data_IF_870424073026
#
_entry.id   IF_870424073026
#
_cell.length_a   1.000
_cell.length_b   1.000
_cell.length_c   1.000
_cell.angle_alpha   90.00
_cell.angle_beta   90.00
_cell.angle_gamma   90.00
#
_symmetry.space_group_name_H-M   'P 1'
#
loop_
_entity.id
_entity.type
_entity.pdbx_description
1 polymer ?
#
# COMPACT_ATOMS: atom_id res chain seq x y z
N UNK A 1 12.88 -19.53 1.47
CA UNK A 1 11.91 -20.74 1.85
C UNK A 1 10.49 -21.41 0.64
N UNK A 2 9.88 -22.47 0.88
CA UNK A 2 9.52 -23.12 0.40
C UNK A 2 7.88 -22.02 -0.17
N UNK A 3 7.26 -22.37 -1.59
CA UNK A 3 6.29 -21.99 -1.37
C UNK A 3 5.30 -22.45 -1.26
N UNK A 4 3.87 -22.03 -0.62
CA UNK A 4 2.52 -22.76 0.11
C UNK A 4 1.51 -22.51 -0.75
N UNK A 5 1.14 -23.28 -2.07
CA UNK A 5 -0.13 -23.02 -2.83
C UNK A 5 -1.11 -23.17 -2.17
N UNK A 6 -1.38 -24.25 -1.31
CA UNK A 6 -2.69 -23.72 0.01
C UNK A 6 -3.15 -22.25 0.47
N UNK A 7 -1.98 -21.48 0.95
CA UNK A 7 -1.75 -20.21 1.67
C UNK A 7 -2.04 -19.35 0.39
N UNK A 8 -1.32 -19.42 -0.55
CA UNK A 8 -1.30 -18.41 -2.17
C UNK A 8 -3.20 -18.47 -2.33
N UNK A 9 -3.46 -19.95 -2.21
CA UNK A 9 -5.26 -20.22 -2.94
C UNK A 9 -6.08 -19.45 -2.06
N UNK A 10 -6.14 -19.73 -0.37
CA UNK A 10 -6.45 -19.14 0.64
C UNK A 10 -6.25 -17.69 0.17
N UNK A 11 -4.94 -17.21 0.39
CA UNK A 11 -5.21 -15.36 0.45
C UNK A 11 -6.07 -15.19 -1.26
N UNK A 12 -5.38 -15.50 -2.32
CA UNK A 12 -5.77 -15.33 -3.12
C UNK A 12 -8.01 -15.15 -3.12
N UNK A 13 -8.44 -16.14 -3.26
CA UNK A 13 -9.75 -16.29 -2.57
C UNK A 13 -10.09 -15.60 -1.31
N UNK A 14 -9.44 -15.41 -0.56
CA UNK A 14 -10.28 -14.09 0.64
C UNK A 14 -9.62 -12.66 0.12
N UNK A 15 -8.60 -12.12 -0.75
CA UNK A 15 -8.85 -10.92 -1.55
C UNK A 15 -10.19 -10.74 -1.94
N UNK A 16 -10.46 -11.83 -3.27
CA UNK A 16 -11.60 -11.45 -4.31
C UNK A 16 -12.63 -11.75 -3.23
N UNK A 17 -12.73 -12.12 -1.91
CA UNK A 17 -14.02 -12.24 -1.10
C UNK A 17 -14.35 -10.59 -0.44
N UNK A 18 -13.39 -10.48 0.10
CA UNK A 18 -13.26 -8.95 0.52
C UNK A 18 -13.54 -7.65 0.03
N UNK A 19 -13.11 -8.03 -1.07
CA UNK A 19 -13.56 -7.40 -2.25
C UNK A 19 -15.09 -7.36 -2.68
N UNK A 20 -15.53 -8.04 -2.63
CA UNK A 20 -17.16 -8.79 -2.95
C UNK A 20 -18.15 -8.13 -1.81
N UNK A 21 -17.57 -7.66 -0.38
CA UNK A 21 -17.96 -7.03 0.90
C UNK A 21 -18.48 -5.53 0.45
N UNK A 22 -17.45 -4.79 -0.62
CA UNK A 22 -17.63 -3.45 -1.45
C UNK A 22 -19.22 -3.46 -2.20
N UNK A 23 -19.60 -2.11 -2.39
CA UNK A 23 -20.81 -1.41 -2.96
C UNK A 23 -20.28 -2.23 -4.26
N UNK A 24 -21.44 -2.19 -4.61
CA UNK A 24 -21.76 -3.55 -6.28
C UNK A 24 -21.01 -2.73 -7.52
N UNK A 25 -20.13 -1.98 -7.34
CA UNK A 25 -19.67 -1.05 -8.29
C UNK A 25 -18.39 -0.78 -8.57
N UNK A 26 -17.64 -1.41 -7.02
CA UNK A 26 -16.30 -1.30 -6.72
C UNK A 26 -15.83 -2.86 -6.04
N UNK A 27 -16.48 -3.94 -6.86
CA UNK A 27 -16.41 -5.03 -6.20
C UNK A 27 -15.27 -6.10 -7.09
N UNK A 28 -15.17 -5.24 -8.32
CA UNK A 28 -14.23 -6.16 -9.46
C UNK A 28 -12.78 -5.87 -9.29
N UNK A 29 -11.95 -6.80 -9.05
CA UNK A 29 -10.54 -6.61 -9.32
C UNK A 29 -9.83 -7.04 -10.39
N UNK A 30 -9.27 -6.71 -11.23
CA UNK A 30 -8.58 -6.57 -12.20
C UNK A 30 -7.07 -7.66 -11.25
N UNK A 31 -6.03 -8.37 -12.77
CA UNK A 31 -4.70 -9.04 -12.29
C UNK A 31 -3.69 -8.28 -11.20
N UNK A 32 -3.68 -7.01 -11.66
CA UNK A 32 -2.55 -6.00 -11.06
C UNK A 32 -2.95 -5.96 -9.31
N UNK A 33 -4.55 -5.41 -9.07
CA UNK A 33 -5.13 -5.36 -8.00
C UNK A 33 -4.76 -6.66 -7.22
N UNK A 34 -5.04 -8.23 -7.70
CA UNK A 34 -4.77 -9.46 -6.55
C UNK A 34 -3.42 -9.54 -6.61
N UNK A 35 -2.72 -9.12 -7.51
CA UNK A 35 -0.94 -9.22 -7.13
C UNK A 35 -0.54 -8.55 -6.02
N UNK A 36 -0.78 -7.68 -6.45
CA UNK A 36 -0.83 -5.92 -5.15
C UNK A 36 -1.28 -6.22 -4.14
N UNK A 37 -2.53 -6.93 -3.70
CA UNK A 37 -3.10 -7.13 -2.38
C UNK A 37 -2.15 -8.49 -1.78
N UNK A 38 -1.75 -9.37 -2.70
CA UNK A 38 -1.27 -10.49 -2.17
C UNK A 38 0.35 -10.45 -1.77
N UNK A 39 1.28 -9.16 -2.58
CA UNK A 39 2.06 -8.80 -1.82
C UNK A 39 2.02 -8.07 -0.90
N UNK A 40 1.06 -7.33 -0.60
CA UNK A 40 1.10 -6.35 0.62
C UNK A 40 0.52 -7.03 2.03
N UNK A 41 -0.07 -8.41 1.43
CA UNK A 41 -0.47 -9.12 2.76
C UNK A 41 0.84 -10.12 3.68
N UNK A 42 1.74 -10.87 2.39
CA UNK A 42 2.91 -11.26 2.53
C UNK A 42 3.69 -10.14 3.50
N UNK A 43 4.06 -8.89 2.83
CA UNK A 43 4.65 -7.65 3.30
C UNK A 43 4.48 -7.44 4.88
N UNK A 44 2.77 -7.49 5.07
CA UNK A 44 2.42 -7.22 6.63
C UNK A 44 2.64 -8.06 7.62
N UNK A 45 3.19 -9.81 7.17
CA UNK A 45 2.98 -11.45 7.19
C UNK A 45 4.43 -11.03 8.01
N UNK A 46 5.29 -10.66 6.61
CA UNK A 46 6.87 -10.80 6.99
C UNK A 46 7.39 -9.58 8.60
N UNK A 47 6.80 -8.41 8.19
CA UNK A 47 6.93 -7.63 9.03
C UNK A 47 7.14 -7.74 10.70
N UNK A 48 5.92 -9.10 10.93
CA UNK A 48 5.67 -9.74 12.30
C UNK A 48 6.48 -10.83 12.31
N UNK A 49 6.89 -11.29 11.22
CA UNK A 49 7.70 -13.22 11.15
C UNK A 49 9.33 -12.94 10.55
N UNK A 50 9.51 -12.11 11.36
CA UNK A 50 11.03 -11.66 10.99
C UNK A 50 11.88 -11.72 9.35
N UNK A 51 11.00 -11.27 8.50
CA UNK A 51 11.20 -11.20 7.25
C UNK A 51 10.32 -12.70 6.24
N UNK A 52 9.62 -13.53 7.05
CA UNK A 52 9.32 -14.37 6.50
C UNK A 52 7.54 -14.13 5.82
N UNK A 53 7.85 -14.34 4.51
CA UNK A 53 6.44 -14.19 3.75
C UNK A 53 5.23 -15.17 4.31
N UNK A 54 4.15 -14.96 4.20
CA UNK A 54 3.07 -15.95 4.45
C UNK A 54 2.90 -16.97 3.55
N UNK A 55 2.99 -16.77 2.09
CA UNK A 55 3.13 -17.79 1.08
C UNK A 55 4.27 -18.06 0.80
N UNK A 56 5.20 -17.75 1.02
CA UNK A 56 6.48 -18.09 0.22
C UNK A 56 6.68 -17.56 -0.75
N UNK A 57 6.07 -16.74 -1.81
CA UNK A 57 5.99 -16.63 -3.49
C UNK A 57 7.69 -15.82 -3.34
N UNK A 58 8.28 -15.72 -4.99
CA UNK A 58 9.39 -15.33 -5.14
C UNK A 58 8.70 -13.84 -5.34
N UNK A 59 9.40 -12.77 -4.90
CA UNK A 59 8.68 -11.50 -5.78
C UNK A 59 10.03 -10.39 -6.27
N UNK A 60 9.66 -10.30 -7.14
CA UNK A 60 10.66 -9.74 -8.35
C UNK A 60 9.73 -8.15 -8.37
N UNK A 61 10.99 -6.84 -8.31
CA UNK A 61 10.64 -5.67 -9.16
C UNK A 61 10.56 -5.64 -10.74
N UNK A 62 9.17 -5.64 -10.92
CA UNK A 62 8.87 -5.75 -12.24
C UNK A 62 7.93 -4.89 -13.17
N UNK A 63 8.87 -3.62 -13.91
CA UNK A 63 7.45 -2.89 -15.12
C UNK A 63 6.48 -1.89 -13.40
N UNK A 64 5.42 -2.19 -13.50
CA UNK A 64 4.29 -2.14 -12.87
C UNK A 64 4.46 -2.58 -11.11
N UNK A 65 5.56 -2.71 -10.30
CA UNK A 65 6.59 -3.02 -9.12
C UNK A 65 6.31 -4.26 -9.01
N UNK A 66 5.94 -4.81 -7.35
CA UNK A 66 6.42 -6.25 -7.42
C UNK A 66 5.57 -7.34 -8.46
N UNK A 67 6.33 -8.37 -8.17
CA UNK A 67 5.43 -9.29 -9.40
C UNK A 67 6.00 -10.50 -9.15
N UNK A 68 5.07 -11.69 -9.01
CA UNK A 68 5.32 -13.19 -8.91
C UNK A 68 4.75 -13.51 -9.98
N UNK A 69 5.72 -14.74 -11.13
CA UNK A 69 4.80 -15.55 -11.93
C UNK A 69 4.36 -16.39 -11.30
N UNK A 70 3.79 -17.43 -10.34
CA UNK A 70 3.97 -18.39 -9.49
C UNK A 70 2.07 -17.67 -9.09
N UNK A 71 2.53 -16.77 -8.26
CA UNK A 71 1.18 -15.29 -8.32
C UNK A 71 0.48 -15.45 -9.17
N UNK A 72 0.78 -14.86 -10.40
CA UNK A 72 0.21 -14.93 -11.66
C UNK A 72 -0.94 -16.06 -11.95
N UNK A 73 0.31 -17.18 -12.60
CA UNK A 73 -0.35 -18.05 -12.75
C UNK A 73 -1.65 -18.72 -11.59
N UNK A 74 -1.57 -19.16 -10.76
CA UNK A 74 -2.46 -19.45 -9.64
C UNK A 74 -3.90 -18.83 -9.20
N UNK A 75 -3.99 -17.47 -9.72
CA UNK A 75 -5.57 -16.48 -9.78
C UNK A 75 -5.96 -17.29 -10.31
N UNK A 76 -5.96 -17.56 -11.77
CA UNK A 76 -7.04 -18.10 -12.22
C UNK A 76 -7.68 -19.63 -12.09
N UNK A 77 -6.94 -20.64 -11.43
CA UNK A 77 -7.46 -21.84 -10.54
C UNK A 77 -7.70 -21.48 -9.52
N UNK A 78 -7.33 -20.37 -7.78
CA UNK A 78 -7.82 -20.28 -6.94
C UNK A 78 -9.37 -19.76 -7.03
N UNK A 79 -9.67 -19.13 -8.11
CA UNK A 79 -10.67 -17.95 -8.34
C UNK A 79 -11.56 -18.67 -8.97
N UNK A 80 -11.35 -19.95 -9.79
CA UNK A 80 -12.44 -20.58 -10.09
C UNK A 80 -13.07 -21.60 -9.58
N UNK A 81 -12.04 -21.74 -8.51
CA UNK A 81 -12.19 -23.11 -7.57
C UNK A 81 -13.81 -23.05 -6.81
N UNK A 82 -13.25 -21.35 -6.53
CA UNK A 82 -14.23 -21.15 -5.73
C UNK A 82 -15.67 -20.21 -6.27
N UNK A 83 -15.78 -20.84 -7.99
CA UNK A 83 -17.24 -20.09 -8.48
C UNK A 83 -16.65 -18.47 -8.68
N UNK A 84 -15.81 -17.74 -8.43
CA UNK A 84 -15.75 -16.52 -8.88
C UNK A 84 -16.09 -16.06 -10.36
N UNK A 85 -16.65 -15.04 -10.77
CA UNK A 85 -17.37 -15.03 -12.02
C UNK A 85 -15.80 -14.06 -12.67
N UNK A 86 -15.49 -14.49 -14.38
CA UNK A 86 -14.67 -14.14 -14.81
C UNK A 86 -15.63 -12.74 -15.98
N UNK A 87 -15.21 -11.40 -16.13
CA UNK A 87 -15.21 -10.58 -16.96
C UNK A 87 -14.06 -10.09 -17.34
N UNK A 88 -13.96 -10.77 -19.46
CA UNK A 88 -13.00 -10.23 -20.02
C UNK A 88 -14.13 -8.57 -20.56
N UNK A 89 -13.27 -7.35 -20.42
CA UNK A 89 -13.22 -6.32 -21.20
C UNK A 89 -12.40 -6.46 -22.28
N UNK A 90 -13.02 -5.64 -23.72
CA UNK A 90 -11.85 -5.92 -25.09
C UNK A 90 -11.85 -4.75 -25.51
N UNK A 91 -10.12 -4.43 -25.81
CA UNK A 91 -10.00 -3.34 -25.92
C UNK A 91 -9.47 -2.93 -26.98
N UNK A 92 -9.70 -2.01 -27.85
CA UNK A 92 -9.04 -1.98 -29.79
C UNK A 92 -7.62 -1.42 -29.46
N UNK A 93 -7.50 -0.77 -28.43
CA UNK A 93 -5.96 -0.44 -28.44
C UNK A 93 -5.06 -0.54 -27.77
N UNK A 94 -5.43 -1.76 -26.44
CA UNK A 94 -4.83 -2.02 -25.44
C UNK A 94 -5.13 -3.83 -25.43
N UNK A 95 -3.92 -4.39 -25.02
CA UNK A 95 -4.82 -5.67 -24.40
C UNK A 95 -5.89 -5.70 -23.61
N UNK A 96 -6.84 -6.74 -23.80
CA UNK A 96 -7.76 -7.50 -23.05
C UNK A 96 -7.71 -7.16 -21.67
N UNK A 97 -8.38 -6.91 -21.09
CA UNK A 97 -7.99 -6.89 -19.79
C UNK A 97 -9.29 -7.63 -18.62
N UNK A 98 -8.78 -8.91 -17.87
CA UNK A 98 -9.56 -9.83 -16.81
C UNK A 98 -10.28 -9.00 -15.63
N UNK A 99 -11.46 -8.78 -15.32
CA UNK A 99 -11.88 -8.46 -13.69
C UNK A 99 -12.74 -10.00 -13.51
N UNK A 100 -12.37 -9.96 -12.15
CA UNK A 100 -12.55 -11.11 -10.63
C UNK A 100 -13.90 -10.22 -10.07
N UNK A 101 -14.85 -11.03 -10.12
CA UNK A 101 -15.61 -10.62 -8.31
C UNK A 101 -16.35 -12.28 -8.09
N UNK A 102 -16.89 -12.19 -6.61
CA UNK A 102 -17.78 -12.98 -5.97
C UNK A 102 -18.37 -12.53 -4.83
N UNK A 103 -19.86 -12.92 -5.37
CA UNK A 103 -20.83 -12.82 -4.40
C UNK A 103 -21.31 -13.56 -3.51
N UNK A 104 -20.46 -13.81 -2.55
CA UNK A 104 -20.36 -14.84 -1.49
C UNK A 104 -20.36 -14.61 -0.11
N UNK A 105 -21.09 -13.79 0.96
CA UNK A 105 -21.01 -13.58 2.12
C UNK A 105 -20.29 -14.09 3.00
N UNK A 106 -20.94 -15.69 3.27
CA UNK A 106 -20.28 -17.29 3.92
C UNK A 106 -19.31 -17.33 3.48
N UNK A 107 -18.71 -17.14 2.32
CA UNK A 107 -17.52 -17.54 2.18
C UNK A 107 -16.53 -16.64 2.60
N UNK A 108 -16.61 -15.51 2.34
CA UNK A 108 -15.89 -14.06 3.07
C UNK A 108 -15.44 -14.82 4.82
N UNK A 109 -16.33 -15.09 5.72
CA UNK A 109 -16.90 -15.50 7.00
C UNK A 109 -15.20 -16.74 7.01
N UNK A 110 -15.94 -17.66 6.33
CA UNK A 110 -15.10 -19.03 6.12
C UNK A 110 -13.87 -18.88 6.02
N UNK A 111 -13.66 -17.98 4.92
CA UNK A 111 -11.82 -18.17 4.80
C UNK A 111 -11.18 -17.25 5.37
N UNK A 112 -12.09 -16.17 6.57
CA UNK A 112 -11.07 -15.46 7.26
C UNK A 112 -10.87 -16.25 8.65
N UNK A 113 -11.79 -16.78 8.80
CA UNK A 113 -11.15 -18.13 9.97
C UNK A 113 -10.25 -18.97 9.53
N UNK A 114 -9.98 -19.35 8.84
CA UNK A 114 -8.42 -19.68 8.26
C UNK A 114 -7.34 -19.55 8.15
N UNK A 115 -7.83 -17.71 8.11
CA UNK A 115 -6.60 -17.18 7.60
C UNK A 115 -5.65 -16.55 8.52
N UNK A 116 -4.39 -16.36 8.45
CA UNK A 116 -3.56 -15.94 9.49
C UNK A 116 -3.78 -14.40 9.98
N UNK A 117 -4.25 -13.58 10.87
CA UNK A 117 -4.97 -12.85 11.91
C UNK A 117 -3.86 -11.36 10.53
N UNK A 118 -2.92 -11.00 10.58
CA UNK A 118 -2.06 -11.01 10.09
C UNK A 118 -2.29 -10.40 8.72
N UNK A 119 -2.26 -11.66 8.33
CA UNK A 119 -2.52 -11.47 6.68
C UNK A 119 -3.50 -11.05 5.93
N UNK A 120 -4.74 -11.49 6.64
CA UNK A 120 -6.63 -11.06 7.04
C UNK A 120 -6.45 -9.66 7.34
N UNK A 121 -5.45 -9.24 8.19
CA UNK A 121 -6.08 -7.67 8.50
C UNK A 121 -5.38 -6.81 7.65
N UNK A 122 -4.42 -6.98 6.95
CA UNK A 122 -3.39 -6.85 6.21
C UNK A 122 -4.55 -5.98 4.79
N UNK A 123 -4.68 -7.27 4.07
CA UNK A 123 -5.96 -7.41 2.90
C UNK A 123 -7.46 -6.53 3.33
N UNK A 124 -7.56 -6.66 4.54
CA UNK A 124 -9.00 -5.81 4.89
C UNK A 124 -8.13 -4.27 4.76
N UNK A 125 -7.43 -4.27 5.85
CA UNK A 125 -6.91 -2.59 6.04
C UNK A 125 -6.66 -2.03 4.68
N UNK A 126 -5.90 -2.41 3.77
CA UNK A 126 -5.69 -2.27 2.41
C UNK A 126 -6.69 -1.69 0.97
N UNK A 127 -8.13 -3.38 0.93
CA UNK A 127 -8.82 -2.81 0.57
C UNK A 127 -10.17 -1.92 0.93
N UNK A 128 -10.24 -1.64 2.20
CA UNK A 128 -10.43 -0.55 3.01
C UNK A 128 -10.12 1.18 2.25
N UNK A 129 -8.43 1.17 2.06
CA UNK A 129 -7.54 2.06 1.92
C UNK A 129 -7.70 2.42 0.13
N UNK A 130 -7.78 1.24 -0.63
CA UNK A 130 -7.30 1.86 -2.28
C UNK A 130 -8.43 1.00 -2.97
N UNK A 131 -9.31 0.07 -2.38
CA UNK A 131 -10.04 -1.00 -3.16
C UNK A 131 -9.63 -1.23 -4.88
N UNK A 132 -10.86 -0.40 -5.93
CA UNK A 132 -10.49 -0.78 -7.19
C UNK A 132 -9.32 0.46 -7.80
N UNK A 133 -8.45 1.41 -6.66
CA UNK A 133 -7.82 2.34 -7.27
C UNK A 133 -6.57 2.06 -7.47
N UNK A 134 -6.62 1.85 -8.74
CA UNK A 134 -4.99 1.21 -9.23
C UNK A 134 -3.89 2.16 -9.14
N UNK A 135 -3.86 3.64 -9.20
CA UNK A 135 -3.37 4.56 -9.24
C UNK A 135 -2.87 4.50 -7.50
N UNK A 136 -3.79 4.56 -6.35
CA UNK A 136 -3.15 4.83 -5.39
C UNK A 136 -2.83 3.75 -4.90
N UNK A 137 -2.82 2.64 -5.03
CA UNK A 137 -2.30 0.87 -4.69
C UNK A 137 -1.03 0.99 -5.16
N UNK A 138 -0.75 1.25 -6.27
CA UNK A 138 0.26 1.09 -6.84
C UNK A 138 1.93 2.65 -6.30
N UNK A 139 0.91 3.07 -6.02
CA UNK A 139 1.65 4.84 -5.76
C UNK A 139 2.36 4.16 -4.08
N UNK A 140 1.61 3.37 -3.55
CA UNK A 140 1.84 2.70 -2.11
C UNK A 140 3.05 1.82 -1.91
N UNK A 141 2.24 1.11 -3.32
CA UNK A 141 3.29 -0.11 -3.46
C UNK A 141 4.68 0.36 -3.62
N UNK A 142 5.49 1.26 -4.39
CA UNK A 142 5.99 1.79 -4.64
C UNK A 142 7.11 2.41 -3.69
N UNK A 143 6.29 2.89 -2.68
CA UNK A 143 6.57 3.56 -1.67
C UNK A 143 7.36 2.38 -0.44
N UNK A 144 7.19 1.09 -0.45
CA UNK A 144 7.10 -0.34 0.49
C UNK A 144 8.79 -0.45 0.44
N UNK A 145 9.21 -1.02 1.56
CA UNK A 145 10.64 -0.56 1.87
C UNK A 145 11.16 -1.55 1.08
N UNK A 146 10.72 -2.91 0.40
CA UNK A 146 11.62 -3.81 -0.32
C UNK A 146 11.33 -3.20 -1.83
N UNK A 147 10.59 -2.23 -2.17
CA UNK A 147 10.26 -1.91 -3.59
C UNK A 147 11.30 -0.60 -3.46
N UNK A 148 11.86 0.11 -2.20
CA UNK A 148 12.88 1.15 -2.28
C UNK A 148 13.92 0.92 -2.03
N UNK A 149 14.35 -0.54 -1.68
CA UNK A 149 15.76 -0.99 -1.77
C UNK A 149 15.86 -1.79 -2.68
N UNK A 150 15.06 -2.07 -3.81
CA UNK A 150 15.25 -3.22 -4.91
C UNK A 150 15.56 -1.99 -6.16
N UNK A 151 16.13 -2.44 -7.21
CA UNK A 151 16.32 -2.39 -8.69
C UNK A 151 15.25 -2.78 -9.41
N UNK A 152 14.70 -2.43 -10.99
CA UNK A 152 13.64 -3.10 -12.02
C UNK A 152 14.71 -4.55 -12.09
N UNK A 153 14.41 -5.70 -12.15
CA UNK A 153 14.57 -6.88 -12.26
C UNK A 153 15.21 -7.30 -11.12
N UNK A 154 15.35 -7.37 -9.50
CA UNK A 154 15.81 -7.40 -8.85
C UNK A 154 15.24 -8.28 -7.58
N UNK A 155 14.88 -9.59 -6.90
CA UNK A 155 14.54 -10.23 -6.23
C UNK A 155 14.30 -9.20 -4.89
N UNK A 156 13.04 -9.22 -4.03
CA UNK A 156 12.95 -8.38 -3.22
C UNK A 156 13.00 -8.76 -1.90
N UNK A 157 13.75 -8.16 -1.05
CA UNK A 157 13.57 -8.79 -0.02
C UNK A 157 13.19 -8.06 1.42
N UNK A 158 12.48 -9.32 2.01
CA UNK A 158 11.44 -8.65 3.08
C UNK A 158 11.82 -8.42 4.56
N UNK A 159 12.90 -9.29 4.83
CA UNK A 159 14.02 -8.94 5.78
C UNK A 159 13.82 -7.05 5.86
N UNK A 160 13.92 -6.31 5.33
CA UNK A 160 14.27 -5.12 5.77
C UNK A 160 12.36 -4.26 5.95
N UNK A 161 11.64 -5.54 5.67
CA UNK A 161 10.24 -4.54 6.29
C UNK A 161 10.19 -5.00 8.22
N UNK A 162 11.39 -5.77 8.64
CA UNK A 162 11.05 -6.31 10.01
C UNK A 162 11.55 -4.64 10.63
N UNK A 163 10.31 -4.45 11.08
CA UNK A 163 10.29 -3.25 12.17
C UNK A 163 11.41 -3.79 13.49
N UNK A 164 12.69 -3.02 13.82
CA UNK A 164 13.06 -3.33 15.45
C UNK A 164 12.11 -3.55 16.01
N UNK A 165 11.84 -4.64 16.47
CA UNK A 165 11.17 -4.70 17.66
C UNK A 165 11.58 -3.60 18.62
N UNK A 166 10.49 -2.41 18.65
CA UNK A 166 10.58 -1.97 20.48
C UNK A 166 10.13 -3.15 21.23
N UNK A 167 11.35 -3.73 21.66
CA UNK A 167 10.95 -4.50 22.68
C UNK A 167 10.41 -3.95 24.18
N UNK A 168 8.87 -3.71 24.16
CA UNK A 168 8.31 -3.96 24.67
C UNK A 168 8.46 -5.08 25.70
N UNK A 169 9.14 -5.02 27.15
CA UNK A 169 9.90 -5.84 27.89
C UNK A 169 7.93 -6.42 28.36
N UNK A 170 7.95 -7.66 28.62
CA UNK A 170 7.01 -8.16 28.96
C UNK A 170 5.84 -8.30 28.53
N UNK A 171 5.15 -8.47 27.86
CA UNK A 171 3.58 -8.71 27.82
C UNK A 171 3.56 -10.12 29.31
N UNK A 172 3.06 -9.45 30.32
CA UNK A 172 2.19 -10.11 31.41
C UNK A 172 1.04 -10.17 30.87
N UNK A 173 0.44 -11.81 31.43
CA UNK A 173 -0.90 -12.41 30.80
C UNK A 173 -1.61 -11.25 31.08
N UNK A 174 -2.80 -10.81 29.99
CA UNK A 174 -3.17 -9.51 29.86
C UNK A 174 -4.74 -10.16 31.10
N UNK A 175 -4.82 -9.42 32.26
CA UNK A 175 -5.17 -9.31 33.48
C UNK A 175 -7.20 -9.41 33.24
N UNK A 176 -7.63 -10.45 32.87
CA UNK A 176 -9.24 -10.10 32.32
C UNK A 176 -10.06 -9.10 33.46
N UNK A 177 -9.94 -7.67 32.16
CA UNK A 177 -10.74 -7.03 33.73
C UNK A 177 -11.86 -7.00 34.09
N UNK A 178 -12.71 -6.73 35.15
CA UNK A 178 -13.58 -7.33 35.48
C UNK A 178 -15.03 -5.79 34.66
N UNK A 179 -16.40 -6.75 34.71
CA UNK A 179 -16.88 -5.60 34.14
C UNK A 179 -17.34 -4.21 34.56
N UNK A 180 -16.99 -3.89 35.73
CA UNK A 180 -16.74 -2.34 36.45
C UNK A 180 -15.65 -1.98 35.68
N UNK A 181 -14.16 -2.90 35.65
CA UNK A 181 -12.83 -1.97 34.67
C UNK A 181 -13.66 -1.46 33.69
N UNK A 182 -14.03 -2.59 32.61
CA UNK A 182 -14.71 -2.27 31.56
C UNK A 182 -15.79 -0.85 30.94
N UNK A 183 -16.41 -0.65 31.92
CA UNK A 183 -16.95 0.32 31.95
C UNK A 183 -15.91 1.65 32.47
N UNK A 184 -15.70 1.61 33.38
CA UNK A 184 -14.21 2.70 33.64
C UNK A 184 -13.72 3.19 32.48
N UNK A 185 -12.77 2.23 31.77
CA UNK A 185 -12.74 2.08 30.44
C UNK A 185 -13.16 2.78 29.70
N UNK A 186 -14.12 2.76 29.12
CA UNK A 186 -14.96 2.90 28.10
C UNK A 186 -15.25 4.18 28.20
N UNK A 187 -15.72 4.83 29.62
CA UNK A 187 -15.94 6.62 29.96
C UNK A 187 -14.60 7.11 29.87
N UNK A 188 -13.22 6.73 30.26
CA UNK A 188 -12.06 6.89 29.98
C UNK A 188 -11.90 7.37 28.49
N UNK A 189 -12.15 6.35 27.62
CA UNK A 189 -11.83 6.05 26.15
C UNK A 189 -12.97 7.59 25.56
N UNK A 190 -14.18 7.24 25.81
CA UNK A 190 -15.34 8.30 25.38
C UNK A 190 -14.45 9.80 25.72
N UNK A 191 -14.32 10.25 27.07
CA UNK A 191 -14.10 11.31 26.89
C UNK A 191 -12.50 11.60 27.12
N UNK A 192 -11.51 10.85 26.63
CA UNK A 192 -10.60 10.81 25.26
C UNK A 192 -10.94 11.14 24.00
N UNK A 193 -11.75 10.44 23.50
CA UNK A 193 -12.32 10.72 22.05
C UNK A 193 -12.76 12.28 21.71
N UNK A 194 -13.47 12.92 22.85
CA UNK A 194 -14.05 13.87 23.43
C UNK A 194 -13.15 14.95 23.53
N UNK A 195 -12.30 15.00 23.80
CA UNK A 195 -10.97 15.57 24.16
C UNK A 195 -10.27 15.76 22.84
N UNK A 196 -10.01 15.19 22.18
CA UNK A 196 -9.19 14.70 20.93
C UNK A 196 -10.04 15.04 19.47
N UNK A 197 -11.41 14.93 19.44
CA UNK A 197 -12.21 16.08 18.90
C UNK A 197 -12.02 17.47 18.65
N UNK A 198 -12.08 17.98 19.92
CA UNK A 198 -12.01 19.24 20.32
C UNK A 198 -11.03 19.73 20.15
N UNK A 199 -9.72 18.96 19.98
CA UNK A 199 -8.22 19.69 19.83
C UNK A 199 -8.15 19.51 18.53
N UNK A 200 -8.85 18.91 17.83
CA UNK A 200 -8.61 18.64 16.07
C UNK A 200 -9.93 19.46 15.52
N UNK A 201 -10.49 20.15 16.16
CA UNK A 201 -11.71 21.22 15.56
C UNK A 201 -11.15 22.62 16.16
N UNK A 202 -10.09 22.46 17.04
CA UNK A 202 -9.51 23.95 17.20
C UNK A 202 -8.26 23.86 16.52
N UNK A 203 -7.69 23.05 16.00
CA UNK A 203 -6.67 22.72 14.90
C UNK A 203 -7.31 22.94 13.53
N UNK A 204 -8.31 22.91 13.24
CA UNK A 204 -8.69 22.89 12.04
C UNK A 204 -9.19 24.80 11.61
N UNK A 205 -10.15 24.93 12.92
CA UNK A 205 -10.10 26.43 13.12
C UNK A 205 -8.99 27.47 13.27
N UNK A 206 -7.71 27.00 13.30
CA UNK A 206 -6.58 27.48 13.53
C UNK A 206 -5.76 27.72 12.41
N UNK A 207 -5.63 26.51 11.65
CA UNK A 207 -5.50 26.32 10.30
C UNK A 207 -6.30 27.33 8.91
N UNK A 208 -7.72 27.23 8.85
CA UNK A 208 -8.25 27.93 8.15
C UNK A 208 -8.22 29.46 8.26
N UNK A 209 -7.55 30.24 9.37
CA UNK A 209 -6.94 31.15 9.56
C UNK A 209 -5.77 31.62 9.06
N UNK A 210 -4.79 30.59 9.15
CA UNK A 210 -3.62 30.92 9.04
C UNK A 210 -2.95 30.67 7.34
N UNK A 211 -4.30 30.35 6.38
CA UNK A 211 -3.60 30.66 4.70
C UNK A 211 -4.46 32.00 4.24
N UNK A 212 -3.62 32.68 4.07
CA UNK A 212 -3.11 33.84 3.31
C UNK A 212 -1.61 33.96 3.42
N UNK A 213 -0.89 33.46 2.51
CA UNK A 213 0.32 33.39 1.80
C UNK A 213 -0.06 34.95 1.64
N UNK A 214 0.62 35.96 1.97
CA UNK A 214 0.56 37.13 1.51
C UNK A 214 1.23 37.14 -0.38
N UNK A 215 0.06 37.55 -1.25
CA UNK A 215 0.69 37.90 -2.60
C UNK A 215 1.95 37.74 -2.55
N UNK A 216 2.73 36.89 -3.87
CA UNK A 216 3.86 37.00 -3.92
C UNK A 216 4.53 38.24 -3.51
N UNK A 217 5.80 38.89 -3.69
CA UNK A 217 5.56 40.25 -3.76
C UNK A 217 6.94 40.31 -4.80
N UNK A 218 6.65 40.91 -6.10
CA UNK A 218 7.06 40.97 -7.47
C UNK A 218 7.34 42.67 -7.20
N UNK A 219 8.64 42.98 -6.77
CA UNK A 219 9.46 44.22 -6.40
C UNK A 219 10.70 43.82 -6.96
N UNK A 220 11.31 45.50 -7.06
CA UNK A 220 12.43 45.28 -8.03
C UNK A 220 13.65 44.42 -7.45
N UNK A 221 13.37 43.69 -6.07
CA UNK A 221 14.31 43.50 -5.39
C UNK A 221 13.59 41.70 -6.04
N UNK A 222 12.84 41.01 -6.15
CA UNK A 222 12.39 40.15 -6.57
C UNK A 222 13.10 39.57 -7.83
N UNK A 223 12.91 40.93 -9.01
CA UNK A 223 13.22 40.88 -10.25
C UNK A 223 14.82 40.60 -10.57
N UNK A 224 15.59 41.46 -9.55
CA UNK A 224 16.94 41.72 -9.33
C UNK A 224 17.52 40.13 -9.05
N UNK A 225 17.05 39.55 -7.87
CA UNK A 225 17.26 38.34 -7.54
C UNK A 225 17.10 36.88 -8.73
N UNK A 226 15.95 37.14 -9.62
CA UNK A 226 15.60 36.17 -10.82
C UNK A 226 16.93 36.44 -11.50
N UNK A 227 17.00 37.74 -11.90
CA UNK A 227 18.31 38.08 -13.01
C UNK A 227 19.96 37.31 -12.75
N UNK A 228 19.93 37.30 -11.15
CA UNK A 228 21.34 36.61 -11.03
C UNK A 228 21.19 35.13 -10.95
N UNK A 229 20.15 34.94 -10.73
CA UNK A 229 19.79 33.10 -10.81
C UNK A 229 19.70 32.76 -12.22
N UNK A 230 19.16 33.56 -13.16
CA UNK A 230 19.42 33.49 -14.95
C UNK A 230 20.96 33.25 -14.76
N UNK A 231 21.38 34.22 -14.43
CA UNK A 231 22.80 34.86 -14.99
C UNK A 231 23.89 33.38 -14.39
N UNK A 232 23.09 32.77 -13.44
CA UNK A 232 23.76 31.49 -12.78
C UNK A 232 23.44 30.66 -13.31
N UNK A 233 22.44 30.17 -13.98
CA UNK A 233 21.94 29.02 -14.42
C UNK A 233 22.35 28.48 -15.77
N UNK A 234 24.06 28.71 -16.06
CA UNK A 234 24.40 28.29 -17.32
C UNK A 234 23.75 28.51 -18.38
N UNK A 235 24.23 28.03 -19.68
CA UNK A 235 23.77 28.34 -20.95
C UNK A 235 22.66 27.09 -20.84
N UNK A 236 21.17 26.77 -21.15
CA UNK A 236 20.21 26.26 -21.55
C UNK A 236 20.67 26.00 -22.79
N UNK A 237 20.37 24.28 -23.04
CA UNK A 237 20.63 23.81 -24.23
C UNK A 237 19.88 23.99 -25.40
N UNK A 238 20.43 23.97 -26.43
CA UNK A 238 19.36 24.77 -27.56
C UNK A 238 18.00 23.85 -27.50
N UNK A 239 17.09 24.88 -28.80
CA UNK A 239 15.77 24.35 -28.99
C UNK A 239 16.15 23.10 -29.49
N UNK A 240 15.88 21.72 -29.18
CA UNK A 240 15.59 20.32 -30.44
C UNK A 240 15.37 19.37 -29.57
N UNK A 241 15.18 18.30 -30.29
CA UNK A 241 14.66 16.73 -29.48
C UNK A 241 16.16 16.27 -28.71
N UNK A 242 15.78 16.37 -27.31
CA UNK A 242 17.09 15.67 -26.32
C UNK A 242 16.23 14.12 -25.82
N UNK A 243 17.20 13.37 -26.23
CA UNK A 243 16.65 12.24 -25.66
C UNK A 243 17.23 11.64 -23.72
N UNK A 244 16.34 12.10 -22.82
CA UNK A 244 16.62 12.30 -21.64
C UNK A 244 17.17 10.82 -21.22
N UNK A 245 18.06 10.32 -20.41
CA UNK A 245 18.51 9.42 -20.16
C UNK A 245 18.81 8.91 -18.04
N UNK A 246 17.88 8.32 -17.56
CA UNK A 246 18.69 8.23 -16.04
C UNK A 246 19.62 7.08 -16.19
N UNK A 247 20.27 7.23 -15.40
CA UNK A 247 21.89 6.33 -14.40
C UNK A 247 20.85 5.32 -14.12
N UNK A 248 21.08 4.03 -13.77
CA UNK A 248 20.35 2.80 -13.41
C UNK A 248 20.73 3.06 -12.29
N UNK A 249 21.69 3.70 -11.69
CA UNK A 249 22.09 3.75 -10.47
C UNK A 249 21.02 5.07 -9.79
N UNK A 250 20.16 5.64 -9.78
CA UNK A 250 18.94 6.23 -9.25
C UNK A 250 17.98 5.49 -8.29
N UNK A 251 18.26 3.82 -8.70
CA UNK A 251 17.39 2.66 -7.89
C UNK A 251 18.15 2.69 -6.77
N UNK A 252 19.34 2.82 -6.84
CA UNK A 252 19.73 2.39 -5.58
C UNK A 252 20.50 3.72 -4.84
N UNK A 253 19.66 4.87 -5.17
CA UNK A 253 19.92 6.25 -4.57
C UNK A 253 19.18 6.29 -3.43
N UNK A 254 20.54 6.98 -1.94
CA UNK A 254 19.84 7.70 -1.08
C UNK A 254 18.83 8.07 -1.17
N UNK A 255 18.09 9.05 -2.51
CA UNK A 255 16.98 9.63 -2.45
C UNK A 255 15.84 9.16 -2.21
N UNK A 256 15.57 7.73 -2.68
CA UNK A 256 14.67 7.10 -2.54
C UNK A 256 14.25 6.60 -1.26
N UNK A 257 15.33 6.55 -0.53
CA UNK A 257 14.98 5.86 1.06
C UNK A 257 15.56 6.86 2.80
N UNK A 258 15.70 7.81 2.41
CA UNK A 258 16.18 9.27 3.12
C UNK A 258 15.55 10.32 3.21
N UNK A 259 14.40 10.07 4.18
CA UNK A 259 13.43 10.73 4.32
C UNK A 259 14.19 12.55 4.59
N UNK A 260 15.20 12.54 4.75
CA UNK A 260 15.77 13.82 4.37
C UNK A 260 16.15 14.11 3.08
N UNK A 261 16.27 13.80 2.43
CA UNK A 261 16.45 13.96 0.86
C UNK A 261 15.32 13.95 -0.21
N UNK A 262 14.18 13.27 0.29
CA UNK A 262 12.93 12.67 -0.15
C UNK A 262 11.84 14.01 -0.41
#
# INVERSE_FOLDING_TARGET
>A
MALNYNRLDLLLQYIIAVAGQNDPYDRELGMIHLIKYAYLADLAYASQHNGETFTGLTWKFHHFGPWSVECFQQIEPSLISIGATQRTIESEKYDDFVRWSLDDDDLFDRLGDQMDLTAMGAVQKYMRMFGTDTYGLLDFVYKTKPMLAAAPGELLDFKVAVAAKKTFEDDEPEAELTVRQKKLHRQKFQAFKEKLNTQLEQQVKDNRSKTCPLPPRYDDVFFEGLAQLDAAAGTLPAEGEYTATFSEDIWKSKARHDPELS
#
